data_IF_622037695056
#
_entry.id   IF_622037695056
#
_cell.length_a   1.000
_cell.length_b   1.000
_cell.length_c   1.000
_cell.angle_alpha   90.00
_cell.angle_beta   90.00
_cell.angle_gamma   90.00
#
_symmetry.space_group_name_H-M   'P 1'
#
loop_
_entity.id
_entity.type
_entity.pdbx_description
1 polymer ?
#
# COMPACT_ATOMS: atom_id res chain seq x y z
N UNK A 1 -7.53 -29.37 4.48
CA UNK A 1 -6.22 -28.49 3.98
C UNK A 1 -6.35 -27.32 3.11
N UNK A 2 -5.63 -25.88 3.10
CA UNK A 2 -5.87 -25.10 2.10
C UNK A 2 -5.07 -25.54 1.05
N UNK A 3 -5.52 -25.48 -0.12
CA UNK A 3 -4.31 -25.92 -1.36
C UNK A 3 -3.47 -24.45 -1.28
N UNK A 4 -2.12 -25.01 -1.86
CA UNK A 4 -0.92 -23.86 -2.09
C UNK A 4 -1.25 -22.76 -3.36
N UNK A 5 -1.23 -21.81 -3.36
CA UNK A 5 -1.70 -21.49 -4.46
C UNK A 5 -0.41 -21.41 -5.47
N UNK A 6 -1.19 -21.40 -6.86
CA UNK A 6 -0.35 -22.14 -8.41
C UNK A 6 0.60 -20.38 -8.23
N UNK A 7 1.59 -20.69 -8.84
CA UNK A 7 2.17 -19.39 -9.42
C UNK A 7 1.48 -18.47 -10.81
N UNK A 8 0.41 -18.67 -11.26
CA UNK A 8 -0.51 -17.78 -11.67
C UNK A 8 -1.50 -17.24 -10.64
N UNK A 9 -1.64 -17.62 -9.91
CA UNK A 9 -2.57 -17.37 -8.49
C UNK A 9 -1.66 -16.01 -7.60
N UNK A 10 -0.59 -16.51 -7.81
CA UNK A 10 0.67 -15.72 -6.81
C UNK A 10 0.85 -14.66 -7.43
N UNK A 11 0.73 -14.88 -9.13
CA UNK A 11 1.40 -13.09 -9.92
C UNK A 11 0.13 -12.49 -10.37
N UNK A 12 -0.84 -13.02 -9.90
CA UNK A 12 -2.39 -12.46 -9.93
C UNK A 12 -2.35 -11.33 -8.90
N UNK A 13 -2.13 -12.35 -7.42
CA UNK A 13 -1.88 -11.58 -6.36
C UNK A 13 -1.09 -10.30 -6.13
N UNK A 14 0.25 -10.63 -6.54
CA UNK A 14 1.50 -9.69 -6.70
C UNK A 14 0.68 -8.36 -8.03
N UNK A 15 0.47 -8.18 -8.83
CA UNK A 15 -0.49 -7.54 -9.53
C UNK A 15 -1.46 -6.87 -9.09
N UNK A 16 -2.31 -7.23 -7.86
CA UNK A 16 -3.51 -6.58 -6.88
C UNK A 16 -2.36 -5.92 -5.84
N UNK A 17 -1.45 -6.35 -5.19
CA UNK A 17 -0.85 -5.58 -4.12
C UNK A 17 -0.15 -4.48 -5.27
N UNK A 18 0.42 -4.49 -6.58
CA UNK A 18 0.78 -3.76 -6.88
C UNK A 18 0.05 -2.48 -6.88
N UNK A 19 -1.54 -2.83 -7.42
CA UNK A 19 -2.70 -1.63 -7.84
C UNK A 19 -3.06 -1.12 -6.27
N UNK A 20 -2.72 -1.93 -4.86
CA UNK A 20 -2.95 -1.24 -4.19
C UNK A 20 -1.51 -0.35 -3.64
N UNK A 21 -0.50 -0.59 -3.64
CA UNK A 21 0.43 0.02 -3.30
C UNK A 21 0.25 1.57 -4.71
N UNK A 22 -0.05 1.31 -5.70
CA UNK A 22 -0.54 2.78 -6.64
C UNK A 22 -1.33 3.11 -6.05
N UNK A 23 -2.67 2.74 -5.29
CA UNK A 23 -4.06 3.99 -4.53
C UNK A 23 -3.25 4.33 -3.58
N UNK A 24 -2.59 3.74 -2.55
CA UNK A 24 -1.92 4.32 -1.14
C UNK A 24 -1.04 5.33 -1.85
N UNK A 25 -0.20 5.38 -3.02
CA UNK A 25 0.27 6.80 -2.92
C UNK A 25 -0.31 7.26 -3.32
N UNK A 26 -1.65 7.36 -4.66
CA UNK A 26 -1.86 8.64 -4.81
C UNK A 26 -2.78 8.65 -3.40
N UNK A 27 -3.39 8.04 -2.39
CA UNK A 27 -4.11 8.68 -1.13
C UNK A 27 -2.74 9.77 -0.44
N UNK A 28 -1.48 9.20 -0.45
CA UNK A 28 -0.16 10.14 0.30
C UNK A 28 -0.31 11.44 -0.47
N UNK A 29 -0.33 11.45 -1.78
CA UNK A 29 -0.32 12.12 -2.84
C UNK A 29 -1.14 13.14 -2.44
N UNK A 30 -2.81 12.70 -2.23
CA UNK A 30 -4.24 13.61 -2.37
C UNK A 30 -3.86 14.22 -0.61
N UNK A 31 -3.30 13.50 -0.19
CA UNK A 31 -2.53 14.02 1.52
C UNK A 31 -1.95 15.43 1.64
N UNK A 32 -0.97 15.14 0.59
CA UNK A 32 -0.11 16.32 0.79
C UNK A 32 -0.84 17.66 0.26
N UNK A 33 -1.52 17.50 -0.66
CA UNK A 33 -2.32 18.24 -1.53
C UNK A 33 -3.36 19.09 -0.14
N UNK A 34 -4.05 18.05 0.51
CA UNK A 34 -4.90 18.89 1.45
C UNK A 34 -4.19 19.02 2.75
N UNK A 35 -2.57 18.91 2.99
CA UNK A 35 -2.42 19.59 4.07
C UNK A 35 -1.11 20.81 3.70
N UNK A 36 -1.12 21.23 2.23
CA UNK A 36 -0.23 22.69 1.98
C UNK A 36 -1.80 23.40 1.49
N UNK A 37 -2.93 22.89 1.60
CA UNK A 37 -3.87 23.36 1.19
C UNK A 37 -4.99 24.75 2.17
N UNK A 38 -4.47 26.06 2.29
CA UNK A 38 -4.54 26.75 3.27
C UNK A 38 -6.17 27.29 3.71
N UNK A 39 -6.73 26.95 2.39
CA UNK A 39 -8.29 27.20 2.86
C UNK A 39 -8.80 25.34 3.73
N UNK A 40 -8.21 24.87 4.05
CA UNK A 40 -8.49 23.47 4.85
C UNK A 40 -8.42 23.79 6.44
N UNK A 41 -9.08 24.18 7.29
CA UNK A 41 -9.06 23.43 9.33
C UNK A 41 -7.49 23.10 9.22
N UNK A 42 -7.02 23.41 10.06
CA UNK A 42 -6.06 23.07 11.11
C UNK A 42 -5.77 21.67 11.61
N UNK A 43 -7.44 21.20 11.82
CA UNK A 43 -7.60 20.05 12.04
C UNK A 43 -7.22 18.95 10.77
N UNK A 44 -7.97 19.47 9.76
CA UNK A 44 -7.74 18.74 8.50
C UNK A 44 -6.60 18.65 7.80
N UNK A 45 -5.61 19.32 7.86
CA UNK A 45 -4.30 19.84 7.83
C UNK A 45 -3.55 18.97 8.45
N UNK A 46 -3.15 18.99 9.51
CA UNK A 46 -2.84 17.62 10.98
C UNK A 46 -3.15 16.74 10.64
N UNK A 47 -4.49 15.68 10.32
CA UNK A 47 -4.71 14.51 9.97
C UNK A 47 -4.41 14.25 8.59
N UNK A 48 -4.10 15.39 7.82
CA UNK A 48 -3.83 14.83 6.52
C UNK A 48 -2.28 14.83 6.52
N UNK A 49 -1.12 15.42 7.34
CA UNK A 49 -0.34 15.22 7.28
C UNK A 49 0.23 13.36 7.89
N UNK A 50 -0.44 13.43 8.92
CA UNK A 50 -0.57 11.73 9.83
C UNK A 50 -1.22 11.27 8.59
N UNK A 51 -1.89 11.41 7.33
CA UNK A 51 -2.58 10.17 6.65
C UNK A 51 -1.00 9.96 5.88
N UNK A 52 -0.23 10.44 5.32
CA UNK A 52 1.27 10.74 4.61
C UNK A 52 1.71 9.38 5.12
N UNK A 53 1.85 9.96 6.22
CA UNK A 53 3.19 8.60 6.84
C UNK A 53 2.39 7.47 6.33
N UNK A 54 1.40 7.23 6.86
CA UNK A 54 0.33 5.92 6.84
C UNK A 54 0.38 4.92 5.09
N UNK A 55 -0.24 6.05 4.02
CA UNK A 55 -0.12 6.32 3.33
C UNK A 55 1.16 5.51 2.23
N UNK A 56 2.38 6.10 2.96
CA UNK A 56 3.29 5.64 2.45
C UNK A 56 3.94 4.38 2.95
N UNK A 57 3.87 4.22 4.07
CA UNK A 57 3.83 2.82 4.62
C UNK A 57 3.46 1.65 3.85
N UNK A 58 2.11 1.86 4.07
CA UNK A 58 1.28 0.85 2.76
C UNK A 58 1.69 0.49 1.68
N UNK A 59 1.92 1.62 1.43
CA UNK A 59 2.64 1.97 -0.49
C UNK A 59 3.80 0.84 -0.34
N UNK A 60 4.93 0.90 0.70
CA UNK A 60 6.24 0.41 0.55
C UNK A 60 5.28 -1.05 0.95
N UNK A 61 5.16 -1.77 2.13
CA UNK A 61 4.27 -2.99 2.29
C UNK A 61 4.03 -3.68 1.38
N UNK A 62 2.98 -3.15 0.77
CA UNK A 62 2.41 -3.84 -0.33
C UNK A 62 3.25 -4.28 -2.19
N UNK A 63 4.17 -3.11 -1.86
CA UNK A 63 5.24 -3.68 -2.78
C UNK A 63 6.37 -4.83 -2.38
N UNK A 64 6.54 -5.12 -1.39
CA UNK A 64 7.34 -5.55 -0.97
C UNK A 64 6.55 -7.09 -0.24
N UNK A 65 5.51 -7.09 -0.39
CA UNK A 65 4.75 -8.31 -0.28
C UNK A 65 4.26 -8.61 -2.07
N UNK A 66 4.33 -7.86 -3.19
CA UNK A 66 4.44 -8.05 -4.34
C UNK A 66 5.42 -8.89 -4.88
N UNK A 67 6.60 -8.24 -4.32
CA UNK A 67 8.15 -8.72 -4.40
C UNK A 67 7.90 -9.88 -4.07
N UNK A 68 8.10 -10.12 -2.45
CA UNK A 68 7.43 -11.84 -2.39
C UNK A 68 6.71 -12.92 -3.17
N UNK A 69 5.41 -12.47 -3.30
CA UNK A 69 4.76 -13.34 -3.94
C UNK A 69 4.92 -13.22 -5.63
N UNK A 70 5.69 -13.07 -6.38
CA UNK A 70 6.62 -13.09 -7.61
C UNK A 70 7.52 -14.17 -7.25
N UNK A 71 8.28 -14.09 -6.11
CA UNK A 71 9.21 -14.78 -6.16
C UNK A 71 9.06 -16.16 -5.72
N UNK A 72 7.57 -16.22 -5.22
CA UNK A 72 6.83 -17.54 -5.03
C UNK A 72 6.73 -17.57 -3.33
N UNK A 73 7.19 -16.38 -2.67
CA UNK A 73 7.03 -16.61 -1.23
C UNK A 73 5.51 -15.95 -0.71
N UNK A 74 4.92 -17.14 0.00
CA UNK A 74 4.04 -16.14 0.61
C UNK A 74 4.32 -15.53 1.81
N UNK A 75 3.78 -14.33 1.71
CA UNK A 75 3.82 -12.94 2.73
C UNK A 75 3.31 -13.57 3.66
N UNK A 76 3.98 -13.60 5.06
CA UNK A 76 4.39 -14.25 6.52
C UNK A 76 4.09 -15.48 6.75
N UNK A 77 5.03 -16.42 5.97
CA UNK A 77 5.12 -18.08 6.29
C UNK A 77 6.66 -18.02 6.87
N UNK A 78 7.39 -17.25 6.66
CA UNK A 78 8.48 -17.19 7.21
C UNK A 78 8.74 -17.33 8.76
N UNK A 79 8.03 -17.18 9.38
CA UNK A 79 7.78 -17.53 10.74
C UNK A 79 6.94 -18.68 11.61
#
# INVERSE_FOLDING_TARGET
MSRRPSRAEMLELAADREKCAARSQRAAQSAREAAANPANSDTTRRQAAATIRIAENHARDYREEAAALRDGRIPGEDW
#
